data_IF_757533013975
#
_entry.id   IF_757533013975
#
_cell.length_a   1.000
_cell.length_b   1.000
_cell.length_c   1.000
_cell.angle_alpha   90.00
_cell.angle_beta   90.00
_cell.angle_gamma   90.00
#
_symmetry.space_group_name_H-M   'P 1'
#
loop_
_entity.id
_entity.type
_entity.pdbx_description
1 polymer ?
#
# COMPACT_ATOMS: atom_id res chain seq x y z
N UNK A 1 -6.88 15.79 34.74
CA UNK A 1 -7.43 17.19 35.25
C UNK A 1 -6.53 17.94 33.63
N UNK A 2 -7.09 19.34 33.12
CA UNK A 2 -6.14 19.87 32.15
C UNK A 2 -5.55 20.06 32.95
N UNK A 3 -4.00 20.19 32.55
CA UNK A 3 -3.04 20.91 32.79
C UNK A 3 -2.90 21.61 32.53
N UNK A 4 -1.88 22.73 33.58
CA UNK A 4 -2.02 24.09 33.07
C UNK A 4 -0.69 24.36 32.86
N UNK A 5 -0.21 25.80 32.05
CA UNK A 5 1.07 25.47 31.82
C UNK A 5 1.67 26.05 33.18
N UNK A 6 2.99 25.12 32.80
CA UNK A 6 3.72 25.48 34.41
C UNK A 6 4.24 26.99 33.88
N UNK A 7 4.78 27.57 33.15
CA UNK A 7 5.02 28.72 32.92
C UNK A 7 4.64 29.49 31.33
N UNK A 8 4.92 30.88 31.92
CA UNK A 8 4.26 31.71 30.56
C UNK A 8 5.57 32.37 30.14
N UNK A 9 5.98 32.49 28.82
CA UNK A 9 6.98 33.77 28.37
C UNK A 9 6.29 34.79 28.01
N UNK A 10 7.40 35.50 28.27
CA UNK A 10 6.95 37.47 27.71
C UNK A 10 8.16 37.59 26.72
N UNK A 11 7.90 38.21 25.81
CA UNK A 11 8.80 39.20 24.60
C UNK A 11 7.97 40.59 24.21
N UNK A 12 9.14 41.38 23.89
CA UNK A 12 8.56 42.43 23.23
C UNK A 12 9.08 42.28 21.64
N UNK A 13 8.06 42.50 20.56
CA UNK A 13 8.43 42.30 19.55
C UNK A 13 8.24 43.50 18.79
N UNK A 14 9.28 44.05 17.71
CA UNK A 14 8.63 44.85 16.55
C UNK A 14 7.24 44.65 16.08
N UNK A 15 6.67 46.17 15.63
CA UNK A 15 5.04 45.46 14.84
C UNK A 15 5.43 45.93 13.38
N UNK A 16 6.32 46.13 12.77
CA UNK A 16 6.65 46.64 11.37
C UNK A 16 6.41 48.09 11.38
N UNK A 17 5.44 49.03 12.23
CA UNK A 17 5.08 50.28 12.49
C UNK A 17 6.60 50.89 13.53
N UNK A 18 6.90 51.94 12.70
CA UNK A 18 7.83 52.49 13.81
C UNK A 18 7.88 53.10 15.16
N UNK A 19 6.41 53.48 15.04
CA UNK A 19 6.10 53.99 16.38
C UNK A 19 5.51 53.03 17.26
N UNK A 20 5.28 51.68 17.15
CA UNK A 20 4.96 50.77 17.67
C UNK A 20 5.53 49.21 18.29
N UNK A 21 5.32 49.07 19.62
CA UNK A 21 5.91 47.46 20.41
C UNK A 21 4.52 46.89 20.30
N UNK A 22 4.87 45.47 20.56
CA UNK A 22 4.17 44.51 20.54
C UNK A 22 4.67 43.66 21.78
N UNK A 23 3.41 43.47 22.47
CA UNK A 23 3.79 42.72 23.77
C UNK A 23 3.24 41.09 23.43
N UNK A 24 3.40 40.00 23.55
CA UNK A 24 3.34 38.74 23.33
C UNK A 24 3.41 38.10 24.27
N UNK A 25 2.88 36.93 25.04
CA UNK A 25 2.94 35.99 25.55
C UNK A 25 2.77 34.50 25.40
N UNK A 26 3.58 33.55 26.03
CA UNK A 26 3.56 32.37 25.27
C UNK A 26 3.28 31.01 26.58
N UNK A 27 2.41 30.57 26.35
CA UNK A 27 2.20 29.20 27.72
C UNK A 27 2.75 28.45 27.00
N UNK A 28 3.83 27.32 28.35
CA UNK A 28 4.67 26.47 27.63
C UNK A 28 4.02 25.05 28.16
N UNK A 29 3.98 24.20 27.13
CA UNK A 29 3.57 22.56 27.49
C UNK A 29 1.84 22.41 27.35
N UNK A 30 1.71 23.68 27.73
CA UNK A 30 0.04 23.31 28.03
C UNK A 30 -1.33 24.71 27.10
N UNK A 31 -1.79 24.84 27.01
CA UNK A 31 -2.32 25.64 26.81
C UNK A 31 -3.65 26.38 27.71
N UNK A 32 -3.73 27.84 27.42
CA UNK A 32 -4.90 28.15 28.53
C UNK A 32 -5.63 29.43 28.35
N UNK A 33 -6.84 28.99 28.61
CA UNK A 33 -8.33 29.63 28.68
C UNK A 33 -9.14 30.03 29.77
N UNK A 34 -8.66 30.04 31.08
CA UNK A 34 -9.36 30.52 32.32
C UNK A 34 -9.02 31.86 32.66
N UNK A 35 -8.70 32.12 34.32
CA UNK A 35 -8.59 33.02 34.52
C UNK A 35 -7.48 33.73 34.72
N UNK A 36 -6.82 34.59 34.31
CA UNK A 36 -5.52 35.20 34.20
C UNK A 36 -5.40 36.11 35.12
N UNK A 37 -5.28 35.77 36.49
CA UNK A 37 -5.18 36.51 38.03
C UNK A 37 -4.20 37.33 37.41
N UNK A 38 -3.28 37.47 37.37
CA UNK A 38 -2.02 38.42 37.22
C UNK A 38 -0.98 38.71 36.16
N UNK A 39 -1.02 39.46 35.60
CA UNK A 39 0.30 39.66 34.84
C UNK A 39 1.14 41.22 35.21
N UNK A 40 2.28 41.45 35.57
CA UNK A 40 2.95 42.25 35.49
C UNK A 40 4.28 42.65 34.85
N UNK A 41 4.19 43.66 34.40
CA UNK A 41 6.17 43.33 33.62
C UNK A 41 6.66 45.17 33.47
N UNK A 42 7.70 44.92 33.20
CA UNK A 42 8.10 46.63 33.38
C UNK A 42 8.60 46.91 31.62
N UNK A 43 8.73 47.95 31.36
CA UNK A 43 9.07 48.69 30.17
C UNK A 43 10.20 49.26 30.48
N UNK A 44 11.58 49.05 29.97
CA UNK A 44 13.00 50.10 30.44
C UNK A 44 13.17 50.52 28.74
N UNK A 45 14.00 52.05 28.64
CA UNK A 45 13.85 52.61 27.96
C UNK A 45 15.35 53.59 28.33
N UNK A 46 16.64 53.87 27.41
CA UNK A 46 17.34 55.12 27.78
C UNK A 46 16.66 56.84 28.40
N UNK A 47 17.29 56.98 29.38
CA UNK A 47 17.01 58.37 29.84
C UNK A 47 17.11 59.39 29.15
N UNK A 48 17.91 59.18 28.53
CA UNK A 48 18.65 60.28 27.54
C UNK A 48 17.44 60.69 26.28
N UNK A 49 16.56 59.53 25.81
CA UNK A 49 15.34 59.41 25.10
C UNK A 49 14.14 60.14 25.42
N UNK A 50 13.51 61.46 24.78
CA UNK A 50 12.50 62.17 24.87
C UNK A 50 11.20 61.24 24.54
N UNK A 51 11.33 59.47 24.27
CA UNK A 51 10.10 59.04 24.06
C UNK A 51 9.23 58.77 25.23
N UNK A 52 8.13 58.57 25.25
CA UNK A 52 7.17 58.11 26.19
C UNK A 52 6.42 57.26 25.79
N UNK A 53 5.45 56.53 26.58
CA UNK A 53 4.62 55.48 26.22
C UNK A 53 3.68 55.88 26.34
N UNK A 54 2.43 55.88 25.03
CA UNK A 54 1.36 56.90 24.77
C UNK A 54 0.30 56.06 25.29
N UNK A 55 -0.81 56.05 23.84
CA UNK A 55 -1.98 54.93 23.65
C UNK A 55 -1.71 53.57 23.58
N UNK A 56 -2.57 52.14 23.97
CA UNK A 56 -2.85 51.03 24.46
C UNK A 56 -3.54 50.48 23.30
N UNK A 57 -3.59 49.74 23.05
CA UNK A 57 -4.97 48.59 22.37
C UNK A 57 -4.48 47.21 23.14
N UNK A 58 -5.33 47.07 23.44
CA UNK A 58 -5.53 45.21 24.22
C UNK A 58 -6.05 44.71 23.21
N UNK A 59 -5.96 43.06 22.61
CA UNK A 59 -7.08 42.83 22.19
C UNK A 59 -8.08 42.41 22.63
N UNK A 60 -7.74 42.16 23.76
CA UNK A 60 -8.49 41.36 24.96
C UNK A 60 -8.91 42.12 26.37
N UNK A 61 -8.99 43.45 26.21
CA UNK A 61 -9.44 44.15 27.22
C UNK A 61 -10.17 43.51 28.68
N UNK A 62 -11.05 42.83 28.35
CA UNK A 62 -12.04 42.63 29.23
C UNK A 62 -11.74 41.75 30.18
N UNK A 63 -10.33 40.80 29.54
CA UNK A 63 -10.01 39.90 30.05
C UNK A 63 -7.90 40.00 30.58
N UNK A 64 -7.94 41.15 30.08
CA UNK A 64 -6.24 41.23 30.46
C UNK A 64 -6.48 42.78 30.58
N UNK A 65 -6.85 44.22 31.25
CA UNK A 65 -6.91 45.45 31.47
C UNK A 65 -5.57 45.84 31.74
N UNK A 66 -4.87 46.04 30.58
CA UNK A 66 -3.37 46.22 31.34
C UNK A 66 -3.31 47.91 31.67
N UNK A 67 -2.76 48.08 32.84
CA UNK A 67 -2.55 49.46 33.54
C UNK A 67 -1.32 49.87 33.55
N UNK A 68 -0.85 50.81 32.74
CA UNK A 68 0.21 51.18 32.86
C UNK A 68 0.61 52.22 34.62
N UNK A 69 1.61 51.93 35.19
CA UNK A 69 2.36 53.34 35.92
C UNK A 69 2.59 54.29 35.67
N UNK A 70 2.84 55.17 36.27
CA UNK A 70 3.54 56.64 35.91
C UNK A 70 4.64 56.30 35.41
N UNK A 71 5.50 57.51 34.42
CA UNK A 71 6.76 57.03 33.85
C UNK A 71 7.87 57.46 35.38
N UNK A 72 8.70 56.56 35.45
CA UNK A 72 9.76 56.72 36.52
C UNK A 72 10.82 56.94 35.64
N UNK A 73 12.27 57.64 36.23
CA UNK A 73 13.50 57.81 36.06
C UNK A 73 14.50 57.59 37.56
N UNK A 74 15.21 56.55 36.98
CA UNK A 74 16.18 55.60 38.18
C UNK A 74 17.31 55.72 37.20
N UNK A 75 18.30 56.86 37.23
CA UNK A 75 19.62 56.81 37.04
C UNK A 75 19.69 57.10 35.20
N UNK A 76 20.01 56.11 34.62
CA UNK A 76 20.25 56.23 32.65
C UNK A 76 18.99 55.47 32.33
N UNK A 77 18.22 55.45 33.03
CA UNK A 77 16.57 54.44 32.61
C UNK A 77 15.39 54.99 33.01
N UNK A 78 14.40 54.94 32.00
CA UNK A 78 13.03 55.51 32.18
C UNK A 78 12.14 54.01 32.28
N UNK A 79 11.18 54.08 33.64
CA UNK A 79 10.40 52.64 33.46
C UNK A 79 9.30 53.14 33.43
N UNK A 80 8.52 52.14 32.83
CA UNK A 80 6.79 52.07 32.44
C UNK A 80 6.46 50.88 33.37
N UNK A 81 5.89 50.35 34.43
CA UNK A 81 4.97 49.20 34.75
C UNK A 81 4.11 49.11 33.94
N UNK A 82 3.43 47.49 33.56
CA UNK A 82 2.16 47.43 33.24
C UNK A 82 1.66 45.87 33.91
N UNK A 83 0.59 46.28 34.79
CA UNK A 83 -0.17 45.49 35.21
C UNK A 83 -1.67 45.44 34.83
N UNK A 84 -2.05 43.72 34.81
CA UNK A 84 -3.54 43.46 34.64
C UNK A 84 -3.73 42.27 35.18
N UNK A 85 -5.04 42.75 35.64
CA UNK A 85 -5.65 41.88 36.78
C UNK A 85 -7.17 41.41 36.11
N UNK A 86 -7.37 39.91 35.68
CA UNK A 86 -8.70 39.67 34.79
C UNK A 86 -9.44 39.36 35.94
N UNK A 87 -10.57 39.95 35.73
CA UNK A 87 -11.74 39.28 36.62
C UNK A 87 -13.19 38.54 36.31
N UNK A 88 -12.47 38.02 34.53
CA UNK A 88 -13.94 36.85 33.70
C UNK A 88 -12.46 36.09 33.23
N UNK A 89 -13.33 34.78 32.92
CA UNK A 89 -12.71 33.74 32.25
C UNK A 89 -12.14 34.23 30.71
N UNK A 90 -11.06 33.69 30.43
CA UNK A 90 -10.19 34.32 28.92
C UNK A 90 -11.38 34.11 27.63
N UNK A 91 -12.20 32.64 27.74
CA UNK A 91 -12.55 32.01 27.09
C UNK A 91 -14.00 32.92 26.76
N UNK A 92 -14.87 32.74 28.06
CA UNK A 92 -15.71 33.67 28.32
C UNK A 92 -15.80 35.11 27.34
N UNK A 93 -15.07 35.42 27.45
CA UNK A 93 -15.05 37.14 26.84
C UNK A 93 -13.99 37.59 25.92
N UNK A 94 -13.21 36.17 25.17
CA UNK A 94 -12.40 36.43 24.33
C UNK A 94 -11.97 35.58 23.91
N UNK A 95 -12.62 34.46 22.96
CA UNK A 95 -12.84 32.64 22.46
C UNK A 95 -11.54 33.14 21.33
N UNK A 96 -11.61 33.95 20.70
CA UNK A 96 -10.57 34.23 19.80
C UNK A 96 -9.20 34.51 19.93
N UNK A 97 -9.16 34.54 21.48
CA UNK A 97 -7.63 35.06 21.83
C UNK A 97 -7.39 34.59 22.94
N UNK A 98 -7.92 33.10 23.64
CA UNK A 98 -6.68 31.76 24.20
C UNK A 98 -5.83 31.68 24.09
N UNK A 99 -5.22 31.53 24.75
CA UNK A 99 -3.06 30.84 24.46
C UNK A 99 -3.38 29.28 24.75
N UNK A 100 -2.64 29.30 23.00
CA UNK A 100 -2.25 28.16 22.35
C UNK A 100 -1.18 27.85 23.38
N UNK A 101 -0.76 26.68 23.33
CA UNK A 101 0.08 25.65 23.98
C UNK A 101 1.54 26.27 22.96
N UNK A 102 2.55 26.62 23.29
CA UNK A 102 3.57 26.51 22.59
C UNK A 102 3.55 27.68 21.97
N UNK A 103 2.61 28.69 21.52
CA UNK A 103 2.44 30.13 20.42
C UNK A 103 2.51 30.57 21.18
N UNK A 104 3.12 31.88 20.29
CA UNK A 104 2.82 33.27 20.91
C UNK A 104 2.05 34.27 20.80
N UNK A 105 1.14 34.64 21.39
CA UNK A 105 -0.09 35.30 21.17
C UNK A 105 0.08 37.15 21.69
N UNK A 106 -0.25 37.92 20.79
CA UNK A 106 -0.28 39.30 20.88
C UNK A 106 -1.30 39.44 22.42
N UNK A 107 -0.80 40.39 23.23
CA UNK A 107 -1.95 40.74 24.48
C UNK A 107 -1.42 42.28 24.70
N UNK A 108 -1.02 42.85 24.14
CA UNK A 108 -0.93 44.18 23.94
C UNK A 108 0.20 45.34 22.90
N UNK A 109 -0.75 46.13 22.18
CA UNK A 109 0.08 47.05 21.29
C UNK A 109 0.48 48.35 22.11
N UNK A 110 1.71 48.68 22.02
CA UNK A 110 1.89 49.94 22.96
C UNK A 110 2.24 51.42 22.12
N UNK A 111 1.89 52.33 21.62
CA UNK A 111 2.13 53.34 20.91
C UNK A 111 3.55 54.01 21.64
N UNK A 112 4.43 54.61 21.27
CA UNK A 112 5.65 55.60 21.65
C UNK A 112 5.48 56.50 20.94
N UNK A 113 5.40 57.63 21.72
CA UNK A 113 5.15 59.03 21.46
C UNK A 113 6.66 59.49 21.34
N UNK A 114 6.80 60.71 21.07
CA UNK A 114 8.04 61.69 20.87
C UNK A 114 9.16 61.06 20.55
N UNK A 115 9.33 59.86 20.28
CA UNK A 115 10.64 59.45 19.60
C UNK A 115 11.18 60.08 18.73
N UNK A 116 12.70 60.21 19.03
CA UNK A 116 13.31 61.13 18.12
C UNK A 116 14.83 60.12 17.68
N UNK A 117 14.67 59.79 16.80
CA UNK A 117 16.00 58.95 16.40
C UNK A 117 15.75 57.57 16.64
N UNK A 118 16.54 57.07 16.54
CA UNK A 118 16.26 55.39 17.47
C UNK A 118 16.41 54.83 18.83
N UNK A 119 15.56 54.17 19.20
CA UNK A 119 15.71 54.12 20.70
C UNK A 119 15.28 52.93 20.99
N UNK A 120 15.79 51.95 21.80
CA UNK A 120 16.05 50.56 22.41
C UNK A 120 14.91 50.57 23.49
N UNK A 121 14.13 49.65 23.25
CA UNK A 121 12.79 49.53 24.34
C UNK A 121 13.52 48.14 24.79
N UNK A 122 12.93 47.67 26.24
CA UNK A 122 13.17 46.30 26.74
C UNK A 122 12.32 45.87 27.70
N UNK A 123 11.80 44.90 28.05
CA UNK A 123 11.47 43.99 29.54
C UNK A 123 12.40 43.62 30.08
N UNK A 124 12.42 44.12 31.18
CA UNK A 124 13.72 44.06 31.83
C UNK A 124 13.03 43.90 33.22
N UNK A 125 13.71 42.68 34.01
CA UNK A 125 13.97 42.23 35.77
C UNK A 125 15.59 42.66 36.04
N UNK A 126 15.70 43.87 36.05
CA UNK A 126 16.66 44.52 36.82
C UNK A 126 16.77 44.81 38.41
N UNK A 127 18.13 45.65 38.66
CA UNK A 127 17.92 45.80 40.01
C UNK A 127 16.60 46.67 40.24
N UNK A 128 16.18 47.79 39.58
CA UNK A 128 15.13 48.71 39.69
C UNK A 128 14.13 47.68 39.93
N UNK A 129 13.49 46.90 39.00
CA UNK A 129 12.21 46.23 38.73
C UNK A 129 12.19 45.56 40.24
N UNK A 130 13.63 44.79 40.59
CA UNK A 130 13.42 43.92 41.84
C UNK A 130 13.02 44.37 43.20
N UNK A 131 13.51 45.47 43.41
CA UNK A 131 13.50 46.76 44.59
C UNK A 131 12.74 46.98 44.85
N UNK A 132 11.56 47.26 43.67
CA UNK A 132 10.19 47.76 44.18
C UNK A 132 9.14 46.80 43.48
N UNK A 133 9.37 45.79 43.41
CA UNK A 133 8.59 44.33 42.93
C UNK A 133 7.04 44.87 42.20
N UNK A 134 8.13 44.99 40.72
CA UNK A 134 7.85 45.30 39.28
C UNK A 134 9.03 44.52 38.44
N UNK A 135 9.16 43.34 38.66
CA UNK A 135 9.80 42.37 38.14
C UNK A 135 8.39 41.77 36.93
N UNK A 136 8.87 41.23 36.18
CA UNK A 136 7.73 39.96 35.48
C UNK A 136 7.32 38.98 36.02
N UNK A 137 6.22 38.88 36.18
CA UNK A 137 5.10 38.13 36.99
C UNK A 137 3.53 37.62 35.88
N UNK A 138 3.62 36.43 36.52
CA UNK A 138 2.44 35.81 36.14
C UNK A 138 1.24 34.99 36.86
N UNK A 139 0.14 35.39 37.04
CA UNK A 139 -0.34 34.52 37.63
C UNK A 139 -1.52 33.85 37.03
N UNK A 140 -1.71 32.38 37.12
CA UNK A 140 -2.76 31.72 36.48
C UNK A 140 -3.96 31.07 37.29
N UNK A 141 -5.28 31.50 37.30
CA UNK A 141 -6.13 30.72 38.47
C UNK A 141 -5.44 31.06 39.92
N UNK A 142 -4.80 31.83 40.04
CA UNK A 142 -4.10 31.99 41.39
C UNK A 142 -2.58 31.15 41.68
N UNK A 143 -2.20 30.54 40.71
CA UNK A 143 -0.66 29.75 40.62
C UNK A 143 -0.18 31.01 40.03
N UNK A 144 1.25 30.87 40.48
CA UNK A 144 2.20 31.35 40.33
C UNK A 144 3.30 30.78 39.01
N UNK A 145 3.00 31.65 37.97
CA UNK A 145 3.54 30.49 36.41
C UNK A 145 4.37 31.81 35.59
N UNK A 146 5.30 32.46 36.53
CA UNK A 146 6.73 32.67 35.54
C UNK A 146 7.31 31.98 34.82
N UNK A 147 7.43 32.83 33.68
CA UNK A 147 7.99 32.22 32.43
C UNK A 147 9.94 33.14 32.60
N UNK A 148 10.56 33.04 31.36
CA UNK A 148 11.69 34.16 30.67
C UNK A 148 11.31 35.12 30.00
N UNK A 149 12.03 36.03 30.07
CA UNK A 149 11.95 37.36 29.38
C UNK A 149 12.82 36.42 27.90
N UNK A 150 11.98 36.72 26.71
CA UNK A 150 12.66 35.99 25.88
C UNK A 150 13.44 37.32 24.67
N UNK A 151 12.77 38.32 24.67
CA UNK A 151 13.58 39.15 23.80
C UNK A 151 14.65 40.31 24.51
N UNK A 152 15.67 40.25 23.67
CA UNK A 152 16.77 41.43 23.84
C UNK A 152 16.26 42.68 23.44
N UNK A 153 16.37 44.13 23.48
CA UNK A 153 15.84 45.40 23.42
C UNK A 153 15.71 45.51 21.90
N UNK A 154 14.22 46.34 21.65
CA UNK A 154 13.57 46.48 20.25
C UNK A 154 13.44 47.46 20.54
N UNK A 155 14.41 48.27 18.94
CA UNK A 155 14.82 49.26 18.59
C UNK A 155 13.33 49.77 17.35
N UNK A 156 13.09 51.16 18.30
CA UNK A 156 11.88 52.13 17.72
C UNK A 156 12.42 53.91 17.40
N UNK A 157 11.47 53.99 16.33
CA UNK A 157 11.67 54.73 15.59
C UNK A 157 12.74 54.77 14.33
N UNK A 158 12.95 55.93 13.97
CA UNK A 158 13.93 55.59 12.22
C UNK A 158 15.30 55.26 12.64
N UNK A 159 15.59 53.74 13.11
CA UNK A 159 16.69 53.09 12.87
C UNK A 159 17.41 52.92 11.89
N UNK A 160 17.13 53.19 10.62
CA UNK A 160 17.84 52.86 9.78
C UNK A 160 17.57 51.10 9.22
N UNK A 161 16.54 50.72 9.92
CA UNK A 161 16.69 49.10 9.96
C UNK A 161 17.45 48.06 10.28
N UNK A 162 17.77 47.33 11.24
CA UNK A 162 18.76 46.11 11.78
C UNK A 162 18.20 45.97 9.69
N UNK A 163 19.83 45.62 9.00
CA UNK A 163 19.33 44.59 7.79
C UNK A 163 18.81 43.39 8.19
N UNK A 164 18.23 43.20 7.56
CA UNK A 164 17.32 41.36 7.18
C UNK A 164 18.17 40.49 6.90
N UNK A 165 17.66 38.80 7.01
CA UNK A 165 19.10 38.07 6.58
C UNK A 165 19.55 38.09 4.96
N UNK A 166 18.72 38.89 3.96
CA UNK A 166 19.24 39.15 2.79
C UNK A 166 19.96 40.83 2.89
N UNK A 167 20.03 41.16 4.07
CA UNK A 167 20.80 42.60 3.72
C UNK A 167 19.81 43.80 3.28
N UNK A 168 18.74 43.35 3.62
CA UNK A 168 17.45 44.67 3.20
C UNK A 168 17.16 45.35 4.88
N UNK A 169 17.60 46.09 5.46
CA UNK A 169 17.05 47.59 6.11
C UNK A 169 15.34 46.96 6.05
N UNK A 170 15.13 46.84 7.10
CA UNK A 170 13.49 46.72 7.84
C UNK A 170 12.85 46.05 6.24
N UNK A 171 13.89 44.85 5.81
CA UNK A 171 12.85 43.76 5.01
C UNK A 171 12.51 42.72 6.20
N UNK A 172 11.83 41.39 5.51
CA UNK A 172 10.55 40.54 5.71
C UNK A 172 11.61 39.30 6.29
N UNK A 173 12.52 39.35 5.71
CA UNK A 173 13.47 38.01 5.79
C UNK A 173 14.18 38.02 7.24
N UNK A 174 13.63 37.63 8.09
CA UNK A 174 13.67 37.39 9.44
C UNK A 174 14.01 36.47 9.72
N UNK A 175 15.03 35.74 11.42
CA UNK A 175 14.85 34.63 11.76
C UNK A 175 13.49 33.84 12.05
N UNK A 176 13.53 32.88 11.94
CA UNK A 176 11.52 32.21 11.79
C UNK A 176 10.82 32.20 10.95
N UNK A 177 11.19 33.42 10.12
CA UNK A 177 10.46 33.53 8.96
C UNK A 177 10.45 32.19 7.61
N UNK A 178 10.08 31.66 6.95
CA UNK A 178 10.01 31.13 5.37
C UNK A 178 11.07 31.64 4.84
N UNK A 179 12.06 31.03 4.68
CA UNK A 179 12.60 30.75 2.97
C UNK A 179 13.03 30.03 2.01
N UNK A 180 13.61 29.80 1.20
CA UNK A 180 13.84 28.51 0.34
C UNK A 180 15.62 28.61 0.36
N UNK A 181 16.23 27.09 0.71
CA UNK A 181 18.00 27.14 0.82
C UNK A 181 18.18 25.98 -0.64
N UNK A 182 17.55 25.71 -1.93
CA UNK A 182 17.44 25.89 -2.90
C UNK A 182 17.79 24.32 -2.65
N UNK A 183 17.63 23.48 -1.84
CA UNK A 183 18.46 22.30 -1.39
C UNK A 183 16.52 21.05 -1.25
N UNK A 184 16.58 20.13 -2.58
CA UNK A 184 15.95 19.75 -2.80
C UNK A 184 15.09 18.59 -1.88
N UNK A 185 16.40 18.05 -1.00
CA UNK A 185 15.92 17.23 0.03
C UNK A 185 15.67 17.49 1.23
N UNK A 186 15.40 19.30 1.69
CA UNK A 186 15.28 19.72 3.06
C UNK A 186 13.64 20.31 2.81
N UNK A 187 12.76 20.37 3.69
CA UNK A 187 11.57 20.60 4.03
C UNK A 187 11.32 21.93 4.86
N UNK A 188 10.14 22.59 4.77
CA UNK A 188 10.24 23.82 6.10
C UNK A 188 11.33 24.52 6.42
N UNK A 189 12.01 25.45 5.33
CA UNK A 189 12.97 26.54 5.28
C UNK A 189 12.76 27.43 5.96
N UNK A 190 14.07 27.45 6.69
CA UNK A 190 13.37 28.73 7.62
C UNK A 190 14.88 29.56 8.15
N UNK A 191 14.73 30.81 8.15
CA UNK A 191 15.98 31.66 8.67
C UNK A 191 16.41 31.02 9.67
N UNK A 192 17.55 31.08 10.16
CA UNK A 192 18.36 30.77 11.43
C UNK A 192 18.50 31.93 12.40
N UNK A 193 18.68 31.74 13.35
CA UNK A 193 19.02 33.02 13.56
C UNK A 193 20.12 33.74 13.61
N UNK A 194 21.65 32.73 13.28
CA UNK A 194 22.68 33.32 12.51
C UNK A 194 21.97 33.55 10.73
N UNK A 195 20.94 34.00 10.36
CA UNK A 195 20.91 34.37 9.10
C UNK A 195 21.09 32.91 7.97
N UNK A 196 21.06 32.11 8.19
CA UNK A 196 21.16 30.24 7.48
C UNK A 196 19.84 30.08 6.98
N UNK A 197 19.55 30.15 6.05
CA UNK A 197 18.45 29.40 5.09
C UNK A 197 18.44 27.92 5.21
N UNK A 198 17.47 27.24 6.08
CA UNK A 198 18.37 25.50 6.29
C UNK A 198 16.51 25.24 6.50
N UNK A 199 15.87 23.73 5.57
CA UNK A 199 15.21 22.93 6.48
C UNK A 199 15.21 21.82 7.37
N UNK A 200 14.29 20.58 7.01
CA UNK A 200 14.66 20.21 7.64
C UNK A 200 14.67 18.62 6.77
N UNK A 201 15.62 17.96 7.01
CA UNK A 201 15.82 16.80 5.79
C UNK A 201 14.94 15.74 5.94
N UNK A 202 14.33 15.27 5.06
CA UNK A 202 12.95 14.72 4.74
C UNK A 202 13.22 13.03 3.93
N UNK A 203 13.60 12.14 5.11
CA UNK A 203 13.79 10.44 4.67
C UNK A 203 12.62 9.76 5.40
N UNK A 204 11.84 9.49 4.38
CA UNK A 204 10.81 8.66 5.31
C UNK A 204 10.84 7.12 5.81
N UNK A 205 11.51 6.53 4.71
CA UNK A 205 12.22 5.24 5.17
C UNK A 205 13.26 5.08 5.62
N UNK A 206 14.35 6.00 5.78
CA UNK A 206 15.67 6.12 6.66
C UNK A 206 16.69 5.40 5.76
N UNK A 207 16.59 5.15 4.47
CA UNK A 207 17.67 4.29 3.80
C UNK A 207 18.87 5.17 3.26
N UNK A 208 18.95 6.56 3.80
CA UNK A 208 19.68 7.94 3.51
C UNK A 208 19.78 8.36 2.29
N UNK A 209 18.56 8.02 1.40
CA UNK A 209 18.35 9.14 0.29
C UNK A 209 17.11 10.04 0.74
N UNK A 210 16.71 11.03 -0.08
CA UNK A 210 15.67 11.74 0.91
C UNK A 210 14.55 11.59 -0.69
N UNK A 211 13.06 12.08 0.23
CA UNK A 211 12.32 11.82 -0.51
C UNK A 211 11.94 12.07 -1.88
N UNK A 212 12.91 13.34 -2.30
CA UNK A 212 12.51 14.18 -3.38
C UNK A 212 13.65 13.68 -4.52
N UNK A 213 14.30 12.83 -4.24
CA UNK A 213 15.30 12.29 -4.54
C UNK A 213 15.35 10.55 -4.61
N UNK A 214 14.43 10.05 -4.00
CA UNK A 214 14.35 8.58 -3.85
C UNK A 214 12.93 8.20 -5.04
N UNK A 215 13.14 6.99 -6.14
CA UNK A 215 12.01 7.01 -6.81
C UNK A 215 11.38 5.43 -6.16
N UNK A 216 11.27 5.29 -4.60
CA UNK A 216 11.00 4.22 -3.75
C UNK A 216 10.51 5.30 -2.45
N UNK A 217 9.73 6.14 -2.03
CA UNK A 217 9.89 7.44 -0.72
C UNK A 217 9.42 6.21 1.01
N UNK A 218 9.21 5.04 0.53
CA UNK A 218 8.43 4.19 1.75
C UNK A 218 9.27 2.73 1.12
N UNK A 219 10.38 2.77 0.78
CA UNK A 219 10.83 1.59 0.42
C UNK A 219 12.28 1.12 0.94
N UNK A 220 13.08 1.01 2.23
CA UNK A 220 14.27 0.95 2.84
C UNK A 220 15.35 0.09 2.20
N UNK A 221 14.70 -0.65 1.24
CA UNK A 221 15.83 -1.50 0.68
C UNK A 221 15.69 -1.33 -0.98
N UNK A 222 15.07 -0.19 -1.43
CA UNK A 222 15.15 0.22 -2.58
C UNK A 222 15.15 1.54 -3.06
N UNK A 223 15.96 2.35 -3.76
CA UNK A 223 16.00 3.28 -4.41
C UNK A 223 15.51 4.10 -5.86
N UNK A 224 15.44 3.12 -5.92
CA UNK A 224 14.74 2.78 -7.47
C UNK A 224 13.66 1.50 -7.50
N UNK A 225 12.07 2.09 -8.33
CA UNK A 225 11.18 1.08 -8.35
C UNK A 225 12.56 -0.44 -9.22
N UNK A 226 12.98 0.01 -9.65
CA UNK A 226 13.74 -1.82 -10.24
C UNK A 226 12.68 -2.03 -11.37
N UNK A 227 12.35 -3.92 -10.92
CA UNK A 227 11.32 -4.58 -12.19
C UNK A 227 10.33 -5.01 -12.09
N UNK A 228 10.17 -4.73 -10.01
CA UNK A 228 8.94 -5.35 -9.91
C UNK A 228 8.13 -3.70 -9.05
N UNK A 229 8.86 -3.04 -9.28
CA UNK A 229 8.26 -1.90 -8.72
C UNK A 229 9.00 -1.73 -7.54
N UNK A 230 8.50 -0.86 -6.17
CA UNK A 230 8.77 -0.67 -5.17
C UNK A 230 8.09 -1.55 -4.33
N UNK A 231 8.65 -1.99 -2.67
CA UNK A 231 7.98 -2.93 -2.05
C UNK A 231 8.59 -4.28 -2.16
N UNK A 232 8.91 -4.84 -3.50
CA UNK A 232 9.15 -6.33 -4.07
C UNK A 232 10.38 -6.12 -4.51
N UNK A 233 10.87 -7.11 -4.05
CA UNK A 233 12.25 -7.43 -4.15
C UNK A 233 12.52 -8.04 -5.74
N UNK A 234 13.50 -7.52 -6.65
CA UNK A 234 13.76 -8.16 -7.89
C UNK A 234 14.29 -9.51 -7.84
N UNK A 235 13.51 -10.59 -6.89
CA UNK A 235 13.81 -11.63 -7.02
C UNK A 235 14.00 -12.37 -8.24
N UNK A 236 14.88 -12.95 -8.85
CA UNK A 236 14.68 -14.19 -10.01
C UNK A 236 15.09 -15.79 -9.34
N UNK A 237 14.27 -16.47 -8.89
CA UNK A 237 14.43 -17.93 -8.46
C UNK A 237 15.29 -18.39 -9.00
N UNK A 238 14.91 -18.79 -10.66
CA UNK A 238 15.31 -19.81 -11.65
C UNK A 238 16.31 -19.29 -12.17
N UNK A 239 16.90 -18.18 -12.32
CA UNK A 239 17.07 -17.56 -13.28
C UNK A 239 17.19 -17.77 -14.67
N UNK A 240 16.11 -17.53 -15.12
CA UNK A 240 15.62 -17.37 -16.55
C UNK A 240 15.95 -15.89 -16.73
N UNK A 241 16.27 -15.07 -16.63
CA UNK A 241 15.92 -13.68 -16.66
C UNK A 241 14.60 -13.08 -16.40
N UNK A 242 13.66 -13.41 -15.93
CA UNK A 242 12.24 -12.76 -15.78
C UNK A 242 12.11 -12.89 -14.14
N UNK A 243 12.37 -11.83 -13.38
CA UNK A 243 11.96 -11.67 -11.90
C UNK A 243 10.66 -12.22 -11.54
N UNK A 244 10.42 -13.13 -10.55
CA UNK A 244 9.54 -13.70 -9.48
C UNK A 244 7.94 -13.07 -10.25
N UNK A 245 7.63 -11.82 -9.37
CA UNK A 245 6.96 -10.74 -9.93
C UNK A 245 6.24 -10.95 -11.03
N UNK A 246 6.90 -10.94 -12.09
CA UNK A 246 6.54 -10.95 -13.35
C UNK A 246 6.77 -12.54 -14.05
N UNK A 247 6.98 -13.25 -13.51
CA UNK A 247 7.32 -14.64 -14.09
C UNK A 247 5.81 -15.42 -13.37
N UNK A 248 5.08 -16.27 -14.51
CA UNK A 248 4.01 -17.10 -14.62
C UNK A 248 4.59 -18.63 -14.03
N UNK A 249 6.14 -18.90 -14.24
CA UNK A 249 6.09 -20.28 -13.69
C UNK A 249 7.63 -19.41 -12.92
N UNK A 250 7.50 -18.88 -11.76
CA UNK A 250 8.92 -18.01 -10.85
C UNK A 250 10.56 -19.49 -10.06
N UNK A 251 9.74 -20.78 -10.63
CA UNK A 251 10.66 -22.06 -10.70
C UNK A 251 11.17 -23.07 -11.93
N UNK A 252 10.65 -22.33 -12.80
CA UNK A 252 11.09 -23.22 -13.88
C UNK A 252 11.73 -22.19 -14.54
N UNK A 253 12.85 -22.66 -14.70
CA UNK A 253 13.80 -22.13 -15.27
C UNK A 253 13.65 -21.90 -16.99
N UNK A 254 12.98 -22.57 -17.94
CA UNK A 254 12.96 -22.52 -19.17
C UNK A 254 11.58 -22.53 -19.98
N UNK A 255 10.69 -21.84 -18.88
CA UNK A 255 9.02 -21.10 -18.91
C UNK A 255 8.94 -19.85 -18.07
N UNK A 256 8.45 -18.76 -18.97
CA UNK A 256 8.18 -17.59 -17.74
C UNK A 256 6.78 -17.82 -17.58
N UNK A 257 6.01 -18.36 -18.71
CA UNK A 257 4.17 -18.66 -18.49
C UNK A 257 4.07 -20.14 -18.61
N UNK A 258 2.74 -20.57 -18.25
CA UNK A 258 2.23 -21.74 -18.05
C UNK A 258 2.17 -21.73 -19.29
N UNK A 259 2.45 -23.07 -19.98
CA UNK A 259 2.55 -23.61 -21.64
C UNK A 259 1.50 -24.67 -21.18
N UNK A 260 1.13 -25.03 -22.17
CA UNK A 260 -0.11 -26.41 -22.42
C UNK A 260 0.19 -27.42 -20.76
N UNK A 261 1.11 -27.72 -20.83
CA UNK A 261 1.83 -29.07 -19.36
C UNK A 261 1.93 -28.18 -18.30
N UNK A 262 1.43 -26.15 -18.38
CA UNK A 262 1.86 -25.73 -17.21
C UNK A 262 3.36 -25.90 -17.08
N UNK A 263 3.83 -25.15 -15.86
CA UNK A 263 5.44 -25.25 -15.50
C UNK A 263 5.76 -26.17 -15.10
N UNK A 264 6.95 -25.99 -15.02
CA UNK A 264 8.05 -27.41 -14.79
C UNK A 264 7.97 -28.96 -16.14
N UNK A 265 7.17 -28.89 -16.58
CA UNK A 265 6.98 -29.54 -17.93
C UNK A 265 6.87 -29.24 -19.36
N UNK A 266 7.75 -29.89 -19.98
CA UNK A 266 7.75 -29.01 -21.28
C UNK A 266 6.52 -29.76 -22.04
N UNK A 267 6.13 -28.72 -23.27
CA UNK A 267 4.98 -28.58 -24.10
C UNK A 267 5.53 -29.58 -25.54
N UNK A 268 6.40 -30.72 -25.10
CA UNK A 268 6.87 -31.79 -25.78
C UNK A 268 5.62 -32.38 -26.73
N UNK A 269 4.91 -32.33 -28.15
CA UNK A 269 4.49 -33.16 -28.93
C UNK A 269 5.02 -34.54 -29.38
N UNK A 270 5.21 -35.58 -28.71
CA UNK A 270 6.24 -36.29 -29.86
C UNK A 270 5.88 -36.84 -31.26
N UNK A 271 4.76 -36.89 -31.48
CA UNK A 271 4.30 -37.48 -32.51
C UNK A 271 3.62 -36.17 -33.41
N UNK A 272 3.48 -35.01 -33.14
CA UNK A 272 3.10 -33.84 -33.84
C UNK A 272 1.79 -34.20 -34.25
N UNK A 273 0.91 -34.37 -33.71
CA UNK A 273 -0.89 -34.53 -33.91
C UNK A 273 -1.24 -33.53 -33.41
N UNK A 274 -0.82 -32.41 -32.69
CA UNK A 274 -1.44 -31.27 -32.34
C UNK A 274 -1.16 -31.29 -31.02
N UNK A 275 -1.70 -32.05 -29.85
CA UNK A 275 -1.20 -32.39 -28.64
C UNK A 275 -0.20 -33.03 -27.70
N UNK A 276 -0.07 -31.91 -26.65
CA UNK A 276 1.19 -32.13 -25.67
C UNK A 276 1.30 -33.61 -25.20
N UNK A 277 2.49 -34.27 -25.06
CA UNK A 277 2.19 -35.34 -24.57
C UNK A 277 2.17 -35.50 -22.53
N UNK A 278 1.69 -34.74 -22.03
CA UNK A 278 1.56 -34.64 -21.06
C UNK A 278 -0.21 -34.15 -20.64
N UNK A 279 -0.94 -34.42 -21.86
CA UNK A 279 -2.35 -33.95 -22.09
C UNK A 279 -2.85 -35.41 -23.49
N UNK A 280 -1.91 -36.16 -23.35
CA UNK A 280 -1.72 -36.91 -24.65
C UNK A 280 -2.16 -38.18 -23.77
N UNK A 281 -3.27 -39.04 -24.53
CA UNK A 281 -3.63 -40.52 -23.64
C UNK A 281 -2.65 -41.66 -24.97
N UNK A 282 -2.35 -40.92 -25.81
CA UNK A 282 -1.12 -41.56 -26.73
C UNK A 282 -0.20 -41.48 -27.21
N UNK A 283 0.54 -40.78 -26.53
CA UNK A 283 2.07 -40.12 -26.74
C UNK A 283 2.86 -39.63 -27.97
N UNK A 284 2.80 -41.34 -29.06
CA UNK A 284 3.38 -41.17 -29.97
C UNK A 284 2.16 -42.25 -31.16
N UNK A 285 1.20 -41.85 -30.98
CA UNK A 285 0.19 -42.35 -32.37
C UNK A 285 -0.42 -40.93 -32.73
N UNK A 286 -0.12 -40.33 -33.81
CA UNK A 286 -0.05 -39.06 -34.66
C UNK A 286 -1.84 -39.36 -34.81
N UNK A 287 -2.14 -40.12 -34.79
CA UNK A 287 -3.93 -40.30 -35.13
C UNK A 287 -4.72 -40.08 -34.01
N UNK A 288 -4.85 -40.61 -33.16
CA UNK A 288 -4.80 -40.90 -31.58
C UNK A 288 -4.50 -39.78 -30.67
N UNK A 289 -5.45 -38.92 -30.08
CA UNK A 289 -5.02 -38.54 -28.75
C UNK A 289 -5.60 -38.89 -27.13
N UNK A 290 -6.16 -40.18 -27.59
CA UNK A 290 -6.64 -40.71 -26.70
C UNK A 290 -6.86 -42.15 -26.72
N UNK A 291 -6.47 -43.67 -26.13
CA UNK A 291 -6.77 -44.72 -26.04
C UNK A 291 -8.29 -45.13 -27.22
N UNK A 292 -8.40 -45.50 -28.03
CA UNK A 292 -9.45 -46.04 -28.81
C UNK A 292 -9.48 -47.73 -28.57
N UNK A 293 -10.34 -48.30 -29.14
CA UNK A 293 -11.25 -49.78 -28.90
C UNK A 293 -10.03 -50.35 -28.87
N UNK A 294 -9.20 -50.34 -29.93
CA UNK A 294 -7.58 -51.29 -30.23
C UNK A 294 -6.78 -50.70 -28.99
N UNK A 295 -6.81 -49.87 -28.18
CA UNK A 295 -5.48 -49.03 -28.12
C UNK A 295 -4.90 -47.52 -29.32
N UNK A 296 -3.71 -47.61 -28.70
CA UNK A 296 -2.89 -46.74 -29.09
C UNK A 296 -2.17 -47.04 -30.26
N UNK A 297 -1.50 -46.82 -31.55
CA UNK A 297 -0.84 -47.32 -32.74
C UNK A 297 -1.64 -48.32 -33.98
N UNK A 298 -3.28 -48.54 -33.26
CA UNK A 298 -4.20 -49.59 -34.06
C UNK A 298 -4.93 -48.87 -34.33
N UNK A 299 -5.86 -48.67 -35.76
CA UNK A 299 -7.13 -47.91 -35.99
C UNK A 299 -8.25 -48.67 -35.89
N UNK A 300 -9.04 -48.42 -35.04
CA UNK A 300 -10.32 -49.03 -34.59
C UNK A 300 -11.41 -49.22 -35.83
N UNK A 301 -11.15 -49.88 -36.73
CA UNK A 301 -11.73 -49.84 -37.90
C UNK A 301 -12.86 -50.75 -37.80
N UNK A 302 -13.84 -50.98 -38.20
CA UNK A 302 -14.73 -52.11 -38.32
C UNK A 302 -15.11 -52.39 -39.62
N UNK A 303 -14.59 -53.28 -39.75
CA UNK A 303 -14.43 -53.72 -41.74
C UNK A 303 -15.79 -54.47 -42.67
N UNK A 304 -16.71 -54.94 -41.67
CA UNK A 304 -18.10 -55.61 -41.93
C UNK A 304 -19.33 -54.59 -41.42
N UNK A 305 -18.72 -53.77 -40.19
CA UNK A 305 -19.57 -52.60 -39.62
C UNK A 305 -20.63 -53.52 -38.51
N UNK A 306 -20.34 -54.58 -37.75
CA UNK A 306 -20.98 -55.48 -37.06
C UNK A 306 -20.92 -54.97 -35.50
N UNK A 307 -20.00 -53.93 -35.60
CA UNK A 307 -20.09 -53.06 -34.23
C UNK A 307 -18.68 -53.62 -33.31
N UNK A 308 -18.05 -54.05 -33.67
CA UNK A 308 -16.62 -55.02 -33.32
C UNK A 308 -15.57 -54.59 -34.03
N UNK A 309 -14.91 -54.05 -33.15
CA UNK A 309 -13.19 -53.57 -34.02
C UNK A 309 -12.75 -54.49 -34.75
N UNK A 310 -11.99 -54.37 -35.74
CA UNK A 310 -11.30 -55.63 -36.20
C UNK A 310 -10.02 -56.46 -35.12
N UNK A 311 -9.52 -55.65 -34.22
CA UNK A 311 -8.44 -55.68 -33.31
C UNK A 311 -9.30 -56.82 -32.73
N UNK A 312 -9.85 -56.63 -32.27
CA UNK A 312 -11.09 -57.38 -31.33
C UNK A 312 -12.04 -58.19 -31.69
N UNK A 313 -11.85 -58.89 -33.01
CA UNK A 313 -13.08 -59.43 -34.10
C UNK A 313 -11.73 -60.58 -34.41
N UNK A 314 -12.93 -61.83 -33.94
CA UNK A 314 -12.22 -63.17 -34.30
C UNK A 314 -13.20 -63.53 -35.94
N UNK A 315 -13.58 -62.56 -35.90
CA UNK A 315 -14.12 -62.44 -38.04
C UNK A 315 -14.57 -61.21 -38.94
N UNK A 316 -13.16 -60.61 -38.32
CA UNK A 316 -13.46 -58.94 -38.73
C UNK A 316 -13.87 -59.20 -40.40
N UNK A 317 -14.86 -59.48 -41.43
CA UNK A 317 -14.90 -59.69 -42.66
C UNK A 317 -16.42 -60.18 -42.65
N UNK A 318 -17.08 -60.73 -41.17
CA UNK A 318 -18.32 -61.47 -41.22
C UNK A 318 -19.31 -60.45 -40.28
N UNK A 319 -20.25 -59.71 -41.19
CA UNK A 319 -21.44 -58.65 -40.09
C UNK A 319 -21.74 -59.84 -38.86
N UNK A 320 -21.97 -60.68 -39.23
CA UNK A 320 -22.82 -62.13 -38.39
C UNK A 320 -22.13 -62.46 -37.23
N UNK A 321 -20.59 -62.19 -37.23
CA UNK A 321 -20.03 -63.16 -36.35
C UNK A 321 -19.05 -62.30 -35.47
N UNK A 322 -19.02 -62.26 -34.05
CA UNK A 322 -17.55 -61.82 -34.17
C UNK A 322 -16.41 -62.70 -33.38
N UNK A 323 -16.92 -64.06 -33.22
CA UNK A 323 -15.69 -64.79 -33.41
C UNK A 323 -16.08 -66.25 -34.04
N UNK A 324 -15.12 -67.01 -34.49
CA UNK A 324 -15.55 -68.20 -35.30
C UNK A 324 -16.59 -69.07 -34.69
N UNK A 325 -17.27 -69.41 -35.49
CA UNK A 325 -18.26 -70.16 -35.05
C UNK A 325 -18.07 -71.80 -35.27
N UNK A 326 -18.84 -72.91 -35.11
CA UNK A 326 -18.83 -74.22 -35.74
C UNK A 326 -18.41 -74.68 -36.95
N UNK A 327 -18.97 -73.73 -37.90
CA UNK A 327 -18.50 -73.23 -38.98
C UNK A 327 -17.30 -72.42 -39.37
N UNK A 328 -16.55 -71.95 -38.61
CA UNK A 328 -16.07 -70.50 -38.72
C UNK A 328 -16.51 -69.26 -38.99
N UNK A 329 -16.14 -68.50 -39.78
CA UNK A 329 -16.14 -67.10 -40.10
C UNK A 329 -17.12 -67.37 -41.81
N UNK A 330 -18.30 -66.40 -42.21
CA UNK A 330 -18.66 -65.94 -43.32
C UNK A 330 -19.94 -67.06 -43.58
N UNK A 331 -19.89 -68.52 -42.74
CA UNK A 331 -20.80 -69.19 -42.84
C UNK A 331 -21.47 -69.42 -41.37
N UNK A 332 -23.13 -69.40 -41.86
CA UNK A 332 -23.65 -69.35 -40.59
C UNK A 332 -23.83 -70.95 -39.77
N UNK A 333 -24.05 -70.69 -38.44
CA UNK A 333 -23.97 -72.46 -37.62
C UNK A 333 -25.51 -72.78 -37.89
N UNK A 334 -26.13 -72.89 -39.03
CA UNK A 334 -27.38 -73.17 -39.12
C UNK A 334 -27.08 -74.88 -39.05
N UNK A 335 -28.45 -75.43 -38.47
CA UNK A 335 -28.54 -76.91 -38.13
C UNK A 335 -29.79 -77.03 -38.26
N UNK A 336 -30.18 -76.94 -40.15
CA UNK A 336 -31.20 -77.29 -39.92
C UNK A 336 -32.67 -78.38 -39.84
N UNK A 337 -32.25 -79.44 -39.43
CA UNK A 337 -33.14 -80.77 -38.69
C UNK A 337 -33.01 -80.69 -37.49
N UNK A 338 -31.94 -79.84 -36.87
CA UNK A 338 -32.06 -79.93 -35.04
C UNK A 338 -31.30 -81.18 -34.29
N UNK A 339 -30.54 -81.82 -35.27
CA UNK A 339 -29.75 -83.49 -34.80
C UNK A 339 -28.93 -82.94 -33.47
N UNK A 340 -28.10 -81.52 -33.99
CA UNK A 340 -27.47 -80.88 -33.13
C UNK A 340 -25.69 -81.17 -33.74
N UNK A 341 -25.96 -81.22 -35.08
CA UNK A 341 -24.79 -81.05 -36.15
C UNK A 341 -24.51 -79.49 -37.01
N UNK A 342 -24.35 -78.82 -37.18
CA UNK A 342 -24.26 -77.95 -38.26
C UNK A 342 -24.38 -78.21 -39.63
N UNK A 343 -25.00 -77.50 -40.44
CA UNK A 343 -25.38 -78.17 -42.07
C UNK A 343 -23.78 -77.99 -42.14
N UNK A 344 -22.13 -77.14 -41.67
CA UNK A 344 -21.54 -77.22 -42.78
C UNK A 344 -20.37 -78.38 -42.50
N UNK A 345 -20.81 -79.13 -41.04
CA UNK A 345 -20.22 -80.07 -40.61
C UNK A 345 -21.20 -81.09 -41.06
N UNK A 346 -22.09 -81.16 -41.46
CA UNK A 346 -23.03 -82.11 -41.59
C UNK A 346 -23.26 -83.42 -43.21
N UNK A 347 -23.19 -84.34 -43.15
CA UNK A 347 -23.16 -85.04 -44.46
C UNK A 347 -24.92 -84.97 -44.93
N UNK A 348 -25.25 -85.08 -43.98
CA UNK A 348 -26.85 -84.87 -44.38
C UNK A 348 -27.72 -83.78 -43.26
N UNK A 349 -27.69 -83.12 -44.26
CA UNK A 349 -28.30 -81.56 -43.42
C UNK A 349 -29.78 -81.30 -43.48
N UNK A 350 -30.66 -81.98 -43.68
CA UNK A 350 -31.61 -82.52 -43.20
C UNK A 350 -32.44 -83.75 -42.94
N UNK A 351 -31.50 -84.44 -42.55
CA UNK A 351 -32.41 -85.73 -41.91
C UNK A 351 -31.66 -85.55 -40.64
N UNK A 352 -32.98 -85.47 -39.22
CA UNK A 352 -32.36 -85.18 -38.33
C UNK A 352 -32.17 -86.48 -37.19
N UNK A 353 -31.64 -87.91 -38.13
CA UNK A 353 -31.35 -89.38 -37.48
C UNK A 353 -30.03 -89.29 -37.96
N UNK A 354 -29.22 -88.59 -38.78
CA UNK A 354 -28.16 -88.53 -39.18
C UNK A 354 -27.29 -87.69 -39.89
N UNK A 355 -25.64 -87.62 -39.16
CA UNK A 355 -25.24 -86.73 -39.33
C UNK A 355 -23.67 -86.76 -40.62
N UNK A 356 -24.03 -88.27 -41.17
CA UNK A 356 -23.50 -89.02 -42.20
C UNK A 356 -24.20 -89.45 -43.01
N UNK A 357 -23.69 -89.52 -44.40
CA UNK A 357 -25.17 -90.51 -45.54
C UNK A 357 -24.35 -92.10 -45.21
N UNK A 358 -25.41 -93.27 -44.22
CA UNK A 358 -25.86 -94.19 -44.18
C UNK A 358 -25.71 -95.16 -45.68
N UNK A 359 -25.93 -96.02 -45.52
CA UNK A 359 -25.87 -97.23 -46.58
C UNK A 359 -27.41 -96.75 -47.05
N UNK A 360 -28.09 -96.21 -47.10
CA UNK A 360 -29.35 -95.74 -47.59
C UNK A 360 -29.12 -94.39 -47.78
N UNK A 361 -28.43 -93.73 -47.93
CA UNK A 361 -27.68 -92.11 -47.65
C UNK A 361 -29.03 -91.66 -46.30
N UNK A 362 -29.08 -90.21 -46.67
CA UNK A 362 -29.69 -89.54 -45.76
C UNK A 362 -31.23 -89.52 -46.02
N UNK A 363 -32.18 -89.35 -45.11
CA UNK A 363 -33.79 -89.19 -44.82
C UNK A 363 -34.29 -90.68 -44.69
N UNK A 364 -33.74 -91.94 -44.81
CA UNK A 364 -34.12 -92.99 -44.95
C UNK A 364 -33.10 -93.83 -43.70
N UNK A 365 -33.89 -94.32 -42.91
CA UNK A 365 -33.53 -94.86 -41.69
C UNK A 365 -32.86 -96.62 -42.39
N UNK A 366 -31.27 -96.65 -42.19
CA UNK A 366 -30.44 -98.13 -42.10
C UNK A 366 -31.15 -99.30 -41.72
N UNK A 367 -32.36 -99.10 -41.68
CA UNK A 367 -32.83 -100.80 -40.78
C UNK A 367 -33.01 -101.98 -41.86
N UNK A 368 -32.87 -103.09 -41.49
CA UNK A 368 -32.92 -104.34 -41.84
C UNK A 368 -34.17 -104.60 -40.98
N UNK A 369 -34.85 -105.00 -41.60
CA UNK A 369 -36.43 -105.56 -40.86
C UNK A 369 -36.25 -107.01 -40.71
N UNK A 370 -35.87 -107.89 -41.74
CA UNK A 370 -35.84 -108.85 -42.11
C UNK A 370 -34.75 -109.69 -41.21
N UNK A 371 -33.19 -108.90 -41.33
CA UNK A 371 -31.94 -109.10 -40.63
C UNK A 371 -31.30 -110.27 -41.89
N UNK A 372 -31.44 -110.15 -43.70
CA UNK A 372 -30.87 -110.60 -43.96
C UNK A 372 -29.19 -109.96 -44.40
N UNK A 373 -29.05 -108.68 -44.02
CA UNK A 373 -27.73 -108.34 -44.19
C UNK A 373 -27.84 -106.85 -45.60
N UNK A 374 -29.10 -106.83 -45.92
CA UNK A 374 -28.96 -105.48 -46.83
C UNK A 374 -30.15 -104.79 -46.29
N UNK A 375 -30.11 -103.81 -46.13
CA UNK A 375 -30.92 -102.20 -45.82
C UNK A 375 -32.27 -102.46 -46.44
N UNK A 376 -33.15 -102.00 -45.91
CA UNK A 376 -34.48 -101.93 -46.39
C UNK A 376 -34.65 -101.08 -48.00
N UNK A 377 -34.24 -100.33 -47.71
CA UNK A 377 -33.35 -99.48 -49.32
C UNK A 377 -33.70 -99.97 -49.97
N UNK A 378 -32.43 -100.96 -50.02
CA UNK A 378 -31.39 -101.86 -51.21
C UNK A 378 -32.81 -102.80 -51.36
N UNK A 379 -33.43 -103.57 -50.36
CA UNK A 379 -34.16 -104.52 -50.69
C UNK A 379 -35.79 -104.60 -51.23
N UNK A 380 -36.17 -105.35 -52.13
CA UNK A 380 -36.89 -104.98 -53.26
C UNK A 380 -38.49 -105.84 -53.16
#
# INVERSE_FOLDING_TARGET
MAQLPATVDIMLANTGTPDSLEVRLRANGAPFSELVTEVTFTLAWPSTSTATIGGRTVPCFDALPFAPSPMVTDGDWHYVTHHAIALQLLDEVCPSNTWPADTWVPVMRIKVDGLVGCVPFAIVNDAFTAANNRDFFVSLNGIEAPGVILSGPVDVGNCGGLPDCLGVPGGPALPGTTCDDGDVCTSTDTWGADCVCAGTFVDTDGDGTCDAQDGCPADPLKVEPGICGCGTADTDTDADGTADCNDGCPVDPLKVEPGICGCGTADTDTDADGTADCNDGCPADPLKVEPGICGCGTADTDTDADGTADCNDGCPADPLKVEPGICGCGTADTDTDADGTADCNDGCPADPLKVEPGICGCGTADTDTDADGTADCNDG
#
